data_IF_179653633382
#
_entry.id   IF_179653633382
#
_cell.length_a   1.000
_cell.length_b   1.000
_cell.length_c   1.000
_cell.angle_alpha   90.00
_cell.angle_beta   90.00
_cell.angle_gamma   90.00
#
_symmetry.space_group_name_H-M   'P 1'
#
loop_
_entity.id
_entity.type
_entity.pdbx_description
1 polymer ?
#
# COMPACT_ATOMS: atom_id res chain seq x y z
N UNK A 1 10.73 8.47 9.17
CA UNK A 1 9.53 7.59 9.40
C UNK A 1 9.09 6.47 9.32
N UNK A 2 9.55 4.96 9.76
CA UNK A 2 8.88 4.07 9.27
C UNK A 2 8.15 3.46 8.18
N UNK A 3 8.13 2.81 7.32
CA UNK A 3 7.35 2.18 6.23
C UNK A 3 6.14 0.95 6.77
N UNK A 4 5.16 2.14 6.67
CA UNK A 4 3.37 1.52 7.39
C UNK A 4 2.62 1.18 6.81
N UNK A 5 1.84 0.23 6.93
CA UNK A 5 0.21 0.14 6.54
C UNK A 5 -0.57 -0.45 7.59
N UNK A 6 -1.52 0.12 7.20
CA UNK A 6 -3.17 0.09 8.45
C UNK A 6 -4.17 -0.13 7.10
N UNK A 7 -4.67 -1.46 7.81
CA UNK A 7 -5.93 -1.65 6.98
C UNK A 7 -7.21 -1.56 7.86
N UNK A 8 -7.68 -0.30 7.43
CA UNK A 8 -8.94 0.25 7.70
C UNK A 8 -10.28 -0.37 7.57
N UNK A 9 -11.46 -0.45 7.80
CA UNK A 9 -12.63 -0.96 7.62
C UNK A 9 -13.66 0.36 7.84
N UNK A 10 -14.21 0.73 6.77
CA UNK A 10 -15.22 2.08 7.14
C UNK A 10 -16.78 1.46 6.00
N UNK A 11 -17.66 2.69 6.44
CA UNK A 11 -18.69 2.29 6.29
C UNK A 11 -18.94 2.15 4.72
N UNK A 12 -18.43 2.62 3.71
CA UNK A 12 -18.37 2.59 2.53
C UNK A 12 -17.49 1.28 1.84
N UNK A 13 -16.43 1.15 2.56
CA UNK A 13 -15.27 0.25 2.00
C UNK A 13 -14.88 -0.84 2.57
N UNK A 14 -14.86 -1.61 2.31
CA UNK A 14 -14.78 -3.36 3.18
C UNK A 14 -13.35 -3.78 3.78
N UNK A 15 -12.27 -3.37 2.47
CA UNK A 15 -11.07 -2.79 2.88
C UNK A 15 -10.26 -1.98 2.14
N UNK A 16 -10.19 -0.90 3.30
CA UNK A 16 -9.14 0.33 2.73
C UNK A 16 -8.07 -0.20 3.42
N UNK A 17 -6.77 0.13 2.49
CA UNK A 17 -5.34 0.04 3.35
C UNK A 17 -4.91 1.55 2.89
N UNK A 18 -4.12 2.17 3.77
CA UNK A 18 -3.48 2.89 4.23
C UNK A 18 -2.07 3.07 4.20
N UNK A 19 -1.17 3.52 3.40
CA UNK A 19 0.38 3.54 3.76
C UNK A 19 0.90 4.96 3.50
N UNK A 20 1.98 4.45 4.65
CA UNK A 20 2.64 5.55 5.17
C UNK A 20 4.51 5.46 5.26
N UNK A 21 4.92 6.32 4.27
CA UNK A 21 5.10 7.56 4.40
C UNK A 21 4.71 7.84 2.93
N UNK A 22 3.97 9.12 2.28
CA UNK A 22 3.02 8.73 1.11
C UNK A 22 4.20 9.09 0.23
N UNK A 23 5.40 9.77 0.56
CA UNK A 23 6.22 10.07 -0.72
C UNK A 23 6.95 8.23 -0.87
N UNK A 24 6.99 7.81 -0.01
CA UNK A 24 7.48 5.95 -0.85
C UNK A 24 6.33 5.28 -1.47
N UNK A 25 5.40 5.12 -0.96
CA UNK A 25 3.94 4.36 -1.75
C UNK A 25 3.38 4.82 -2.74
N UNK A 26 3.40 6.63 -2.95
CA UNK A 26 2.80 7.14 -3.91
C UNK A 26 3.20 6.61 -5.64
N UNK A 27 4.03 5.90 -5.71
CA UNK A 27 4.66 5.57 -6.96
C UNK A 27 4.23 4.02 -6.99
N UNK A 28 4.17 3.37 -5.65
CA UNK A 28 3.48 1.74 -5.34
C UNK A 28 1.70 2.23 -6.39
N UNK A 29 1.07 3.20 -5.57
CA UNK A 29 -0.60 3.24 -6.09
C UNK A 29 -0.51 3.67 -7.35
N UNK A 30 0.22 4.58 -7.96
CA UNK A 30 -0.29 5.05 -9.49
C UNK A 30 0.31 3.63 -10.08
N UNK A 31 1.34 3.01 -9.52
CA UNK A 31 1.94 1.58 -10.72
C UNK A 31 0.81 0.71 -10.81
N UNK A 32 0.02 0.35 -9.13
CA UNK A 32 -0.94 -0.71 -9.52
C UNK A 32 -2.03 -1.21 -10.15
N UNK A 33 -2.30 -0.15 -10.68
CA UNK A 33 -3.55 0.44 -11.96
C UNK A 33 -4.76 -0.98 -11.97
N UNK A 34 -4.53 -1.28 -10.97
CA UNK A 34 -5.89 -2.30 -11.02
C UNK A 34 -6.66 -2.06 -10.04
N UNK A 35 -6.84 -1.31 -8.92
CA UNK A 35 -7.21 -0.08 -8.26
C UNK A 35 -7.45 0.97 -7.94
N UNK A 36 -8.72 1.71 -7.65
CA UNK A 36 -8.47 2.46 -7.49
C UNK A 36 -8.04 3.42 -6.13
N UNK A 37 -7.52 4.09 -5.87
CA UNK A 37 -6.29 4.83 -5.15
C UNK A 37 -6.60 6.43 -4.73
N UNK A 38 -6.42 6.75 -3.51
CA UNK A 38 -7.00 8.22 -3.49
C UNK A 38 -5.40 8.34 -2.03
N UNK A 39 -5.60 9.89 -2.22
CA UNK A 39 -4.49 10.57 -1.29
C UNK A 39 -5.41 11.07 0.07
N UNK A 40 -4.87 10.22 1.15
CA UNK A 40 -6.24 10.79 2.24
C UNK A 40 -6.03 11.51 2.94
N UNK A 41 -4.95 12.00 2.91
CA UNK A 41 -3.71 12.96 4.11
C UNK A 41 -2.81 13.25 3.25
N UNK A 42 -1.84 14.19 3.64
CA UNK A 42 -0.09 14.80 3.65
C UNK A 42 0.47 13.83 4.20
N UNK A 43 -0.02 12.34 4.57
CA UNK A 43 0.57 11.93 5.98
C UNK A 43 0.29 10.08 4.72
N UNK A 44 -0.44 10.47 4.15
CA UNK A 44 -1.05 8.52 3.60
C UNK A 44 -1.94 8.50 2.15
N UNK A 45 -1.22 7.28 1.67
CA UNK A 45 -1.64 7.62 0.58
C UNK A 45 -2.73 6.33 1.00
N UNK A 46 -3.84 5.75 -0.02
CA UNK A 46 -4.37 4.78 0.18
C UNK A 46 -5.71 3.72 -0.71
N UNK A 47 -5.16 2.82 -0.84
CA UNK A 47 -5.86 1.99 -1.82
C UNK A 47 -6.79 0.84 -1.44
N UNK A 48 -8.31 0.95 -2.03
CA UNK A 48 -9.18 0.66 -2.40
C UNK A 48 -9.41 -1.21 -2.10
N UNK A 49 -9.62 -2.27 -1.52
CA UNK A 49 -9.92 -3.58 -2.07
C UNK A 49 -10.98 -3.73 -2.31
N UNK A 50 -11.76 -4.29 -3.39
CA UNK A 50 -13.11 -4.21 -3.20
C UNK A 50 -13.42 -5.47 -2.81
N UNK A 51 -12.31 -6.82 -2.55
CA UNK A 51 -12.87 -7.93 -2.29
C UNK A 51 -11.29 -8.36 -1.58
N UNK A 52 -11.44 -9.75 -1.24
CA UNK A 52 -10.49 -10.20 -0.01
C UNK A 52 -9.02 -10.66 -1.29
N UNK A 53 -9.63 -11.44 -2.15
CA UNK A 53 -8.19 -11.84 -3.22
C UNK A 53 -7.60 -10.33 -3.71
N UNK A 54 -8.04 -9.18 -3.81
CA UNK A 54 -7.51 -7.93 -4.32
C UNK A 54 -6.41 -7.57 -3.00
N UNK A 55 -7.15 -8.02 -1.90
CA UNK A 55 -5.96 -7.37 -0.75
C UNK A 55 -5.06 -7.97 -0.67
N UNK A 56 -5.12 -9.99 -0.50
CA UNK A 56 -3.81 -10.37 -0.72
C UNK A 56 -3.26 -9.87 -1.52
N UNK A 57 -3.36 -10.06 -3.01
CA UNK A 57 -2.43 -9.51 -4.19
C UNK A 57 -1.46 -8.14 -3.73
N UNK A 58 -2.31 -6.85 -3.58
CA UNK A 58 -1.84 -5.93 -2.82
C UNK A 58 -1.05 -5.86 -1.80
N UNK A 59 -1.23 -6.59 -0.77
CA UNK A 59 -0.10 -6.65 0.31
C UNK A 59 0.91 -7.43 -0.25
N UNK A 60 1.09 -8.60 -1.08
CA UNK A 60 2.18 -9.16 -1.73
C UNK A 60 3.12 -8.28 -2.80
N UNK A 61 2.01 -7.39 -3.47
CA UNK A 61 2.58 -6.17 -4.41
C UNK A 61 3.14 -5.46 -3.65
N UNK A 62 2.90 -4.93 -2.49
CA UNK A 62 3.37 -3.99 -1.62
C UNK A 62 4.49 -4.33 -1.33
N UNK A 63 4.55 -5.60 -0.90
CA UNK A 63 5.86 -5.95 -0.02
C UNK A 63 7.03 -5.95 -1.27
N UNK A 64 7.04 -6.68 -2.09
CA UNK A 64 7.73 -6.65 -3.65
C UNK A 64 8.09 -5.56 -3.73
N UNK A 65 7.38 -4.40 -4.00
CA UNK A 65 7.88 -3.03 -4.06
C UNK A 65 8.84 -2.44 -2.77
N UNK A 66 8.32 -2.86 -1.62
CA UNK A 66 9.55 -2.10 -0.54
C UNK A 66 10.81 -2.88 -0.59
N UNK A 67 11.31 -4.02 -0.89
CA UNK A 67 12.16 -4.94 -0.93
C UNK A 67 12.49 -4.49 -2.31
N UNK A 68 12.17 -4.09 -3.05
CA UNK A 68 13.06 -3.45 -4.44
C UNK A 68 13.77 -2.17 -4.26
N UNK A 69 13.28 -1.48 -3.60
CA UNK A 69 13.54 -0.15 -2.82
C UNK A 69 14.43 -0.30 -1.94
N UNK A 70 14.53 -1.40 -1.06
CA UNK A 70 15.81 -1.70 0.17
C UNK A 70 17.13 -2.25 -0.89
N UNK A 71 18.23 -1.66 -0.21
CA UNK A 71 19.64 -2.00 -0.56
C UNK A 71 19.71 -3.46 -0.48
N UNK A 72 20.72 -4.36 -1.44
CA UNK A 72 20.89 -5.53 -1.48
C UNK A 72 21.28 -6.17 -0.14
N UNK A 73 22.19 -5.79 0.71
CA UNK A 73 22.43 -5.75 1.89
C UNK A 73 21.01 -6.22 3.24
N UNK A 74 19.81 -5.50 3.20
CA UNK A 74 18.92 -5.28 4.11
C UNK A 74 17.78 -6.49 3.36
N UNK A 75 17.78 -6.78 2.18
CA UNK A 75 16.76 -7.53 1.41
C UNK A 75 16.27 -8.65 1.75
N UNK A 76 17.14 -9.18 2.86
CA UNK A 76 17.00 -10.98 3.32
C UNK A 76 17.00 -11.07 4.56
N UNK A 77 17.03 -10.19 5.27
CA UNK A 77 16.75 -10.12 6.72
C UNK A 77 15.36 -10.13 7.51
#
# INVERSE_FOLDING_TARGET
MAEMLTLTFTETHKYQIEFAPPGFWTEFAEGYRGLPWTEISEERVAIIAENYSYLLDLLVQARLFRLSRMPDDDRFQ
#
